data_IF_128291540025
#
_entry.id   IF_128291540025
#
_cell.length_a   1.000
_cell.length_b   1.000
_cell.length_c   1.000
_cell.angle_alpha   90.00
_cell.angle_beta   90.00
_cell.angle_gamma   90.00
#
_symmetry.space_group_name_H-M   'P 1'
#
loop_
_entity.id
_entity.type
_entity.pdbx_description
1 polymer ?
#
# COMPACT_ATOMS: atom_id res chain seq x y z
N UNK A 1 -21.34 -25.96 -16.07
CA UNK A 1 -20.58 -26.26 -15.28
C UNK A 1 -20.53 -26.09 -15.64
N UNK A 2 -20.61 -25.96 -15.76
CA UNK A 2 -21.15 -25.99 -14.96
C UNK A 2 -20.92 -25.40 -14.72
N UNK A 3 -21.18 -24.99 -14.94
CA UNK A 3 -20.96 -24.67 -14.75
C UNK A 3 -21.23 -24.34 -13.87
N UNK A 4 -21.21 -23.58 -14.64
CA UNK A 4 -21.42 -23.27 -14.34
C UNK A 4 -21.61 -22.51 -14.19
N UNK A 5 -22.33 -22.20 -14.59
CA UNK A 5 -22.53 -21.24 -14.63
C UNK A 5 -23.12 -21.14 -14.78
N UNK A 6 -23.60 -20.23 -15.07
CA UNK A 6 -23.91 -19.79 -14.73
C UNK A 6 -24.49 -19.85 -14.81
N UNK A 7 -25.21 -19.13 -14.63
CA UNK A 7 -25.09 -18.81 -14.15
C UNK A 7 -25.90 -18.66 -13.74
N UNK A 8 -25.99 -18.01 -13.76
CA UNK A 8 -26.89 -18.00 -13.12
C UNK A 8 -26.81 -18.01 -13.24
N UNK A 9 -26.89 -18.14 -12.27
CA UNK A 9 -26.99 -18.08 -11.92
C UNK A 9 -27.21 -17.41 -11.06
N UNK A 10 -27.49 -17.13 -11.39
CA UNK A 10 -27.50 -17.07 -10.56
C UNK A 10 -28.25 -17.02 -9.18
N UNK A 11 -28.38 -17.04 -9.05
CA UNK A 11 -28.61 -17.59 -8.25
C UNK A 11 -28.47 -18.35 -7.79
N UNK A 12 -27.58 -17.81 -7.16
CA UNK A 12 -27.16 -18.52 -6.82
C UNK A 12 -26.97 -18.04 -5.26
N UNK A 13 -26.77 -19.17 -4.42
CA UNK A 13 -26.47 -18.40 -2.99
C UNK A 13 -25.38 -19.01 -2.40
N UNK A 14 -24.14 -18.26 -3.62
CA UNK A 14 -22.96 -18.12 -2.85
C UNK A 14 -22.40 -17.04 -2.51
N UNK A 15 -20.72 -17.21 -2.32
CA UNK A 15 -20.57 -16.04 -1.63
C UNK A 15 -20.37 -14.35 -2.68
N UNK A 16 -21.06 -13.27 -2.00
CA UNK A 16 -20.93 -12.23 -3.12
C UNK A 16 -19.78 -11.91 -3.11
N UNK A 17 -19.25 -11.44 -4.22
CA UNK A 17 -18.20 -10.33 -4.87
C UNK A 17 -18.51 -8.83 -5.14
N UNK A 18 -17.48 -8.30 -4.56
CA UNK A 18 -17.94 -7.04 -5.01
C UNK A 18 -16.63 -6.63 -6.53
N UNK A 19 -17.22 -6.10 -7.64
CA UNK A 19 -15.93 -6.39 -8.99
C UNK A 19 -15.15 -5.07 -8.18
N UNK A 20 -14.03 -5.20 -8.54
CA UNK A 20 -12.98 -4.53 -8.40
C UNK A 20 -12.82 -4.56 -7.12
N UNK A 21 -13.04 -4.86 -5.89
CA UNK A 21 -13.16 -4.12 -4.14
C UNK A 21 -12.42 -5.96 -4.23
N UNK A 22 -12.02 -6.55 -4.18
CA UNK A 22 -11.63 -8.37 -3.85
C UNK A 22 -10.10 -7.79 -3.21
N UNK A 23 -9.74 -9.03 -2.84
CA UNK A 23 -8.37 -8.85 -2.41
C UNK A 23 -7.62 -8.77 -3.12
N UNK A 24 -7.51 -9.80 -4.38
CA UNK A 24 -6.46 -9.68 -5.59
C UNK A 24 -6.46 -8.79 -6.65
N UNK A 25 -7.61 -7.33 -6.05
CA UNK A 25 -7.53 -5.97 -6.45
C UNK A 25 -6.36 -4.99 -6.02
N UNK A 26 -6.28 -5.69 -4.47
CA UNK A 26 -5.16 -4.93 -3.28
C UNK A 26 -3.78 -5.02 -4.17
N UNK A 27 -3.00 -3.77 -4.29
CA UNK A 27 -1.94 -3.96 -4.67
C UNK A 27 -1.10 -4.41 -3.63
N UNK A 28 -0.20 -5.80 -3.52
CA UNK A 28 0.62 -6.92 -2.81
C UNK A 28 1.97 -5.99 -2.29
N UNK A 29 2.12 -5.21 -3.12
CA UNK A 29 3.05 -4.34 -2.65
C UNK A 29 2.72 -3.76 -1.63
N UNK A 30 2.19 -2.91 -1.35
CA UNK A 30 1.33 -1.63 -0.46
C UNK A 30 0.68 -2.27 0.92
N UNK A 31 -0.52 -3.66 0.46
CA UNK A 31 -0.85 -4.28 1.37
C UNK A 31 -0.48 -5.67 2.18
N UNK A 32 0.11 -4.13 3.15
CA UNK A 32 1.30 -5.18 4.39
C UNK A 32 1.50 -4.09 5.14
N UNK A 33 1.44 -4.19 6.55
CA UNK A 33 0.99 -2.79 7.35
C UNK A 33 1.87 -1.89 7.57
N UNK A 34 3.42 -2.57 7.66
CA UNK A 34 4.41 -1.23 7.16
C UNK A 34 4.84 -0.38 6.55
N UNK A 35 4.42 -1.08 5.17
CA UNK A 35 4.33 -0.53 3.76
C UNK A 35 3.62 0.40 3.44
N UNK A 36 2.23 0.09 3.94
CA UNK A 36 1.10 1.05 3.91
C UNK A 36 1.46 1.66 5.14
N UNK A 37 2.02 1.57 5.92
CA UNK A 37 2.13 3.03 6.80
C UNK A 37 3.15 3.96 6.14
N UNK A 38 4.07 3.23 5.53
CA UNK A 38 5.64 4.33 4.81
C UNK A 38 4.92 5.34 3.71
N UNK A 39 3.87 4.20 2.43
CA UNK A 39 3.30 5.34 1.92
C UNK A 39 2.34 6.32 2.20
N UNK A 40 1.58 5.92 2.91
CA UNK A 40 0.71 7.05 3.74
C UNK A 40 0.96 8.05 4.57
N UNK A 41 2.35 7.95 4.84
CA UNK A 41 3.24 9.32 5.39
C UNK A 41 3.71 9.64 4.12
N UNK A 42 4.12 9.11 3.31
CA UNK A 42 4.62 9.89 2.56
C UNK A 42 3.76 10.53 1.31
N UNK A 43 1.90 9.87 1.58
CA UNK A 43 1.82 10.83 1.02
C UNK A 43 0.96 11.97 1.36
N UNK A 44 1.03 12.57 2.65
CA UNK A 44 1.11 14.00 2.87
C UNK A 44 2.53 14.58 3.11
N UNK A 45 3.73 13.93 3.01
CA UNK A 45 4.60 14.88 3.54
C UNK A 45 6.06 14.52 2.09
N UNK A 46 6.23 15.76 1.79
CA UNK A 46 7.08 15.55 0.80
C UNK A 46 8.26 14.61 0.73
N UNK A 47 8.86 14.39 2.00
CA UNK A 47 9.91 13.73 2.12
C UNK A 47 10.06 13.86 3.84
N UNK A 48 10.55 12.44 3.99
CA UNK A 48 10.43 11.64 5.36
C UNK A 48 11.90 11.36 5.78
N UNK A 49 12.43 11.59 6.64
CA UNK A 49 14.03 10.84 7.25
C UNK A 49 13.80 9.31 7.55
N UNK A 50 14.60 8.40 7.64
CA UNK A 50 14.90 6.99 8.10
C UNK A 50 14.35 7.55 9.49
N UNK A 51 14.23 8.35 10.20
CA UNK A 51 14.77 8.42 11.83
C UNK A 51 12.72 8.71 11.86
N UNK A 52 12.34 10.07 10.80
CA UNK A 52 10.75 9.93 11.31
C UNK A 52 9.79 8.79 11.15
N UNK A 53 10.30 8.29 10.15
CA UNK A 53 9.82 6.88 9.48
C UNK A 53 9.36 5.87 10.56
N UNK A 54 10.57 5.82 10.98
CA UNK A 54 10.37 5.07 12.31
C UNK A 54 9.70 5.38 13.61
N UNK A 55 9.99 6.51 13.82
CA UNK A 55 8.87 6.87 14.44
C UNK A 55 7.83 7.21 14.35
N UNK A 56 7.09 7.86 13.31
CA UNK A 56 5.85 7.66 13.38
C UNK A 56 5.66 6.18 12.80
N UNK A 57 6.09 4.90 12.53
CA UNK A 57 5.60 3.74 12.21
C UNK A 57 5.97 2.88 13.83
N UNK A 58 6.81 3.45 14.61
CA UNK A 58 6.82 2.99 16.10
C UNK A 58 7.50 1.44 15.69
N UNK A 59 8.61 1.14 14.32
CA UNK A 59 9.00 0.22 14.47
C UNK A 59 10.18 0.03 14.74
N UNK A 60 11.41 -0.89 14.27
CA UNK A 60 12.70 -0.80 14.49
C UNK A 60 13.85 -0.67 12.73
N UNK A 61 15.15 -0.26 13.05
CA UNK A 61 15.67 -0.10 12.21
C UNK A 61 15.73 -1.63 10.68
N UNK A 62 15.18 -2.57 11.64
CA UNK A 62 15.67 -3.82 10.86
C UNK A 62 14.36 -3.82 9.68
N UNK A 63 12.99 -3.74 10.54
CA UNK A 63 12.00 -3.95 9.75
C UNK A 63 11.77 -2.91 8.71
N UNK A 64 12.09 -1.49 9.32
CA UNK A 64 11.70 -0.22 8.29
C UNK A 64 12.67 -0.47 7.25
N UNK A 65 14.65 -1.17 7.18
CA UNK A 65 15.03 -1.23 6.51
C UNK A 65 14.56 -2.17 5.20
N UNK A 66 13.59 -3.29 5.90
CA UNK A 66 13.44 -4.30 4.98
C UNK A 66 11.82 -3.68 3.76
N UNK A 67 11.01 -3.12 4.87
CA UNK A 67 10.20 -2.90 3.61
C UNK A 67 10.14 -1.55 3.27
N UNK A 68 10.95 -0.75 3.20
CA UNK A 68 11.44 0.63 2.52
C UNK A 68 12.28 -0.43 1.22
N UNK A 69 13.19 -0.98 1.53
CA UNK A 69 13.51 -1.61 0.57
C UNK A 69 12.69 -2.27 -0.78
N UNK A 70 12.08 -2.73 -0.27
CA UNK A 70 10.64 -3.20 -0.86
C UNK A 70 9.91 -2.70 -1.67
N UNK A 71 9.66 -1.22 -1.06
CA UNK A 71 9.32 -0.19 -1.87
C UNK A 71 9.98 0.46 -3.01
N UNK A 72 11.08 0.64 -2.67
CA UNK A 72 12.34 1.18 -3.65
C UNK A 72 12.36 0.14 -4.72
N UNK A 73 12.40 -1.13 -4.60
CA UNK A 73 12.71 -2.13 -5.65
C UNK A 73 10.79 -1.83 -6.76
N UNK A 74 10.33 -1.72 -6.09
CA UNK A 74 9.03 -1.71 -6.71
C UNK A 74 8.69 -0.27 -7.55
N UNK A 75 9.82 0.60 -7.08
CA UNK A 75 9.58 1.96 -7.52
C UNK A 75 8.89 2.53 -7.31
N UNK A 76 8.14 2.67 -6.12
CA UNK A 76 7.10 3.31 -5.43
C UNK A 76 7.64 4.30 -4.76
N UNK A 77 8.54 4.30 -3.99
CA UNK A 77 9.51 5.18 -3.76
C UNK A 77 10.88 5.51 -3.97
N UNK A 78 11.46 6.69 -3.80
CA UNK A 78 12.70 6.89 -3.92
C UNK A 78 13.61 7.35 -2.64
N UNK A 79 14.69 6.88 -2.31
CA UNK A 79 15.33 6.88 -1.15
C UNK A 79 16.95 7.94 -1.66
N UNK A 80 16.61 8.83 -1.34
CA UNK A 80 18.30 9.41 -1.39
C UNK A 80 19.19 9.74 -0.38
N UNK A 81 20.23 9.55 0.01
CA UNK A 81 21.38 9.65 1.16
C UNK A 81 22.18 11.16 1.14
N UNK A 82 21.72 11.52 1.80
CA UNK A 82 22.67 13.11 2.49
C UNK A 82 23.27 13.47 3.30
N UNK A 83 24.02 14.54 3.77
CA UNK A 83 24.71 14.61 4.55
C UNK A 83 24.44 16.03 5.35
N UNK A 84 24.26 16.33 6.93
CA UNK A 84 24.19 17.53 6.89
C UNK A 84 24.88 17.16 8.11
N UNK A 85 26.22 18.06 7.58
CA UNK A 85 27.43 18.22 8.30
C UNK A 85 27.59 16.89 8.00
N UNK A 86 28.39 16.83 9.00
CA UNK A 86 29.09 15.20 8.83
C UNK A 86 28.20 14.14 9.16
N UNK A 87 26.94 14.18 9.40
CA UNK A 87 26.10 13.01 9.78
C UNK A 87 25.28 12.52 8.53
N UNK A 88 24.91 11.20 7.94
CA UNK A 88 24.45 10.98 7.33
C UNK A 88 22.96 10.64 7.45
N UNK A 89 22.18 11.21 6.15
CA UNK A 89 21.12 11.14 6.59
C UNK A 89 20.13 10.69 5.51
N UNK A 90 18.83 9.82 5.68
CA UNK A 90 18.57 9.34 5.13
C UNK A 90 17.26 9.85 4.73
N UNK A 91 17.20 10.00 3.45
CA UNK A 91 15.45 10.54 2.72
C UNK A 91 14.51 9.87 1.86
N UNK A 92 13.58 9.74 1.94
CA UNK A 92 12.65 9.29 1.20
C UNK A 92 11.31 10.02 0.42
N UNK A 93 11.06 9.81 -0.05
CA UNK A 93 9.67 10.28 -1.08
C UNK A 93 8.81 9.42 -2.06
N UNK A 94 7.64 9.54 -1.96
CA UNK A 94 6.82 9.04 -3.02
C UNK A 94 7.24 9.17 -4.58
N UNK A 95 7.26 8.43 -5.37
CA UNK A 95 7.15 8.72 -6.64
C UNK A 95 5.84 8.96 -7.48
N UNK A 96 5.71 9.30 -8.76
CA UNK A 96 4.77 9.14 -9.28
C UNK A 96 3.66 8.11 -9.58
N UNK A 97 4.87 7.03 -9.56
CA UNK A 97 4.13 5.84 -9.17
C UNK A 97 3.84 5.19 -8.26
N UNK A 98 4.58 5.37 -7.23
CA UNK A 98 3.95 4.88 -5.83
C UNK A 98 2.26 5.59 -5.92
N UNK A 99 2.37 7.35 -5.98
CA UNK A 99 1.93 8.26 -5.53
C UNK A 99 -0.29 7.18 -5.94
N UNK A 100 0.46 6.94 -7.62
CA UNK A 100 -1.26 6.36 -8.30
C UNK A 100 -0.94 4.93 -8.47
N UNK A 101 -0.49 4.01 -7.83
CA UNK A 101 -0.54 2.62 -6.49
C UNK A 101 -1.16 2.85 -5.27
N UNK A 102 -0.95 3.63 -4.86
CA UNK A 102 -1.52 4.44 -3.32
C UNK A 102 -2.85 5.06 -3.85
N UNK A 103 -3.32 5.58 -4.74
CA UNK A 103 -4.72 5.77 -4.85
C UNK A 103 -5.49 4.81 -5.33
N UNK A 104 -5.01 4.26 -6.30
CA UNK A 104 -5.86 2.70 -6.55
C UNK A 104 -6.02 1.96 -5.21
N UNK A 105 -4.97 1.68 -4.88
CA UNK A 105 -5.27 0.95 -3.07
C UNK A 105 -6.06 1.49 -2.17
N UNK A 106 -6.49 2.75 -2.48
CA UNK A 106 -7.06 3.25 -1.20
C UNK A 106 -8.81 2.84 -2.59
N UNK A 107 -8.61 3.58 -3.77
CA UNK A 107 -9.80 3.00 -4.16
C UNK A 107 -10.67 1.92 -3.56
N UNK A 108 -9.48 1.03 -4.05
CA UNK A 108 -10.12 -0.62 -3.67
C UNK A 108 -10.39 -0.75 -2.75
N UNK A 109 -9.55 -0.28 -1.61
CA UNK A 109 -10.55 -0.28 -0.27
C UNK A 109 -11.52 0.01 0.43
N UNK A 110 -11.98 1.38 -0.53
CA UNK A 110 -13.35 1.91 -0.04
C UNK A 110 -14.44 1.35 -0.71
N UNK A 111 -14.16 1.16 -1.52
CA UNK A 111 -15.37 -0.10 -2.10
C UNK A 111 -15.27 -1.67 -1.29
N UNK A 112 -14.08 -1.82 -1.32
CA UNK A 112 -14.15 -2.90 -0.26
C UNK A 112 -15.47 -2.71 1.07
N UNK A 113 -14.55 -1.19 1.90
CA UNK A 113 -15.54 -1.45 3.50
C UNK A 113 -16.87 -0.97 2.86
N UNK A 114 -17.43 -0.24 1.56
CA UNK A 114 -18.35 0.53 1.55
C UNK A 114 -19.29 -0.96 1.26
N UNK A 115 -18.78 -1.94 0.50
CA UNK A 115 -19.53 -3.42 0.61
C UNK A 115 -19.78 -4.07 1.85
N UNK A 116 -18.78 -3.78 2.33
CA UNK A 116 -18.96 -4.44 4.07
C UNK A 116 -19.85 -3.89 4.58
N UNK A 117 -19.87 -2.58 4.52
CA UNK A 117 -21.19 -1.82 5.37
C UNK A 117 -22.48 -1.92 5.12
N UNK A 118 -22.59 -2.45 4.16
CA UNK A 118 -24.45 -2.59 2.82
C UNK A 118 -24.93 -3.78 3.16
N UNK A 119 -23.71 -4.82 3.39
CA UNK A 119 -24.15 -6.18 3.51
C UNK A 119 -24.23 -6.60 4.83
#
# INVERSE_FOLDING_TARGET
>A
MAKHSTAARAETSGPKVVAGAGARSLDRIIHERLRLGIVGALSVNETLTFKELKKILGTTDGNLSVHARKLEEAGYVECEKKFEGRLPRTEYRLTAAGRAAFENYLTHMEALIRAARQG
#
